data_IF_969532741062
#
_entry.id   IF_969532741062
#
_cell.length_a   1.000
_cell.length_b   1.000
_cell.length_c   1.000
_cell.angle_alpha   90.00
_cell.angle_beta   90.00
_cell.angle_gamma   90.00
#
_symmetry.space_group_name_H-M   'P 1'
#
loop_
_entity.id
_entity.type
_entity.pdbx_description
1 polymer ?
#
# COMPACT_ATOMS: atom_id res chain seq x y z
N UNK A 1 -21.57 43.47 18.48
CA UNK A 1 -22.22 43.29 17.27
C UNK A 1 -21.33 42.29 16.46
N UNK A 2 -20.57 41.69 16.30
CA UNK A 2 -19.26 41.35 15.46
C UNK A 2 -19.05 39.83 15.72
N UNK A 3 -19.30 39.64 16.83
CA UNK A 3 -19.35 37.94 17.25
C UNK A 3 -19.96 36.92 16.08
N UNK A 4 -21.45 37.30 16.32
CA UNK A 4 -22.56 36.70 15.59
C UNK A 4 -22.75 36.42 14.14
N UNK A 5 -22.26 37.57 13.36
CA UNK A 5 -22.15 37.38 12.12
C UNK A 5 -21.11 36.26 11.59
N UNK A 6 -20.10 35.93 12.25
CA UNK A 6 -18.91 34.80 12.20
C UNK A 6 -19.57 33.34 12.39
N UNK A 7 -20.34 33.04 12.96
CA UNK A 7 -20.89 31.97 13.41
C UNK A 7 -21.89 31.90 12.68
N UNK A 8 -22.73 32.61 11.87
CA UNK A 8 -23.69 32.10 10.33
C UNK A 8 -22.59 31.58 9.68
N UNK A 9 -21.59 32.63 9.18
CA UNK A 9 -20.66 31.90 8.03
C UNK A 9 -20.26 30.64 8.02
N UNK A 10 -20.08 30.37 9.70
CA UNK A 10 -19.22 28.70 9.51
C UNK A 10 -20.01 28.13 9.47
N UNK A 11 -21.76 27.91 10.16
CA UNK A 11 -22.40 27.04 9.96
C UNK A 11 -22.92 27.07 8.39
N UNK A 12 -23.10 28.26 7.41
CA UNK A 12 -23.29 27.72 6.00
C UNK A 12 -21.89 27.16 5.56
N UNK A 13 -20.92 27.34 5.17
CA UNK A 13 -19.99 26.37 4.88
C UNK A 13 -19.71 25.64 5.26
N UNK A 14 -20.76 24.53 6.53
CA UNK A 14 -20.55 24.00 6.81
C UNK A 14 -21.84 22.57 5.92
N UNK A 15 -22.68 23.02 5.82
CA UNK A 15 -24.07 22.70 5.41
C UNK A 15 -23.56 22.60 3.91
N UNK A 16 -22.76 22.63 3.19
CA UNK A 16 -22.67 22.83 1.93
C UNK A 16 -21.78 21.91 1.65
N UNK A 17 -21.18 21.41 2.68
CA UNK A 17 -19.93 20.62 2.74
C UNK A 17 -20.91 19.09 2.41
N UNK A 18 -21.58 18.76 3.47
CA UNK A 18 -22.50 17.85 3.62
C UNK A 18 -23.14 17.33 2.80
N UNK A 19 -23.98 18.42 1.73
CA UNK A 19 -24.70 18.48 0.85
C UNK A 19 -24.15 17.62 -0.39
N UNK A 20 -22.81 18.29 -0.54
CA UNK A 20 -21.88 17.81 -2.02
C UNK A 20 -21.71 16.56 -1.52
N UNK A 21 -21.12 15.73 -0.88
CA UNK A 21 -21.47 14.26 0.09
C UNK A 21 -22.20 13.07 -0.34
N UNK A 22 -23.13 13.83 0.09
CA UNK A 22 -24.45 13.30 0.25
C UNK A 22 -24.53 12.99 -1.22
N UNK A 23 -24.53 13.69 -2.70
CA UNK A 23 -25.27 13.97 -4.08
C UNK A 23 -23.63 13.30 -4.28
N UNK A 24 -22.68 13.27 -4.26
CA UNK A 24 -21.18 12.42 -4.75
C UNK A 24 -21.52 10.89 -4.41
N UNK A 25 -21.91 10.44 -3.36
CA UNK A 25 -22.16 9.37 -2.52
C UNK A 25 -22.69 8.78 -3.17
N UNK A 26 -24.34 9.06 -3.62
CA UNK A 26 -25.41 8.47 -4.26
C UNK A 26 -24.84 7.98 -5.74
N UNK A 27 -24.19 9.33 -6.30
CA UNK A 27 -23.94 9.21 -8.07
C UNK A 27 -22.75 8.25 -8.23
N UNK A 28 -21.62 8.41 -7.52
CA UNK A 28 -20.65 7.11 -7.42
C UNK A 28 -20.94 6.03 -7.08
N UNK A 29 -21.68 5.66 -5.94
CA UNK A 29 -22.20 4.07 -5.94
C UNK A 29 -23.20 3.14 -6.90
N UNK A 30 -23.41 4.19 -8.05
CA UNK A 30 -24.33 4.06 -9.14
C UNK A 30 -22.83 2.87 -10.43
N UNK A 31 -21.75 2.99 -10.10
CA UNK A 31 -21.08 3.10 -10.97
C UNK A 31 -19.42 2.43 -10.55
N UNK A 32 -19.51 2.40 -8.87
CA UNK A 32 -18.42 1.14 -8.56
C UNK A 32 -18.68 -0.45 -8.53
N UNK A 33 -17.50 -1.02 -8.76
CA UNK A 33 -17.90 -2.19 -8.89
C UNK A 33 -18.58 -3.27 -7.75
N UNK A 34 -19.66 -4.06 -8.13
CA UNK A 34 -20.40 -4.94 -6.88
C UNK A 34 -19.34 -5.36 -5.86
N UNK A 35 -19.69 -4.75 -4.42
CA UNK A 35 -19.05 -5.15 -3.21
C UNK A 35 -17.79 -4.10 -2.69
N UNK A 36 -17.71 -3.12 -3.57
CA UNK A 36 -17.03 -2.11 -3.32
C UNK A 36 -17.62 -1.32 -2.39
N UNK A 37 -17.14 -0.59 -1.61
CA UNK A 37 -17.53 0.62 -0.94
C UNK A 37 -16.92 2.07 -0.95
N UNK A 38 -17.82 2.91 -0.74
CA UNK A 38 -16.92 4.24 -0.33
C UNK A 38 -16.06 4.50 0.83
N UNK A 39 -15.14 4.64 1.22
CA UNK A 39 -14.44 4.70 2.26
C UNK A 39 -13.94 6.06 3.24
N UNK A 40 -14.43 6.89 2.35
CA UNK A 40 -14.32 8.75 2.02
C UNK A 40 -14.27 9.62 0.94
N UNK A 41 -15.13 10.91 1.35
CA UNK A 41 -15.12 11.54 0.25
C UNK A 41 -14.36 12.92 0.88
N UNK A 42 -13.11 13.20 0.61
CA UNK A 42 -12.52 14.11 0.92
C UNK A 42 -12.33 16.03 -0.22
N UNK A 43 -12.41 17.03 0.03
CA UNK A 43 -12.07 17.93 -1.00
C UNK A 43 -10.72 17.94 -1.52
N UNK A 44 -10.60 18.19 -2.44
CA UNK A 44 -9.40 17.86 -3.00
C UNK A 44 -8.85 19.29 -3.16
N UNK A 45 -7.60 19.36 -3.37
CA UNK A 45 -6.71 20.74 -3.47
C UNK A 45 -7.23 21.67 -4.52
N UNK A 46 -8.15 21.11 -5.46
CA UNK A 46 -8.33 22.21 -6.61
C UNK A 46 -9.81 21.86 -6.10
N UNK A 47 -10.42 23.71 -6.25
CA UNK A 47 -11.84 24.02 -5.86
C UNK A 47 -12.66 23.13 -6.50
N UNK A 48 -14.08 23.32 -5.88
CA UNK A 48 -14.78 22.09 -6.65
C UNK A 48 -14.97 20.73 -7.28
N UNK A 49 -13.31 20.02 -6.66
CA UNK A 49 -13.07 18.64 -6.91
C UNK A 49 -12.87 18.08 -5.45
N UNK A 50 -13.83 16.90 -5.67
CA UNK A 50 -13.38 16.07 -4.26
C UNK A 50 -13.10 15.00 -4.81
N UNK A 51 -12.34 13.66 -4.03
CA UNK A 51 -11.22 12.68 -3.72
C UNK A 51 -11.92 11.73 -2.82
N UNK A 52 -13.00 10.82 -3.93
CA UNK A 52 -13.55 9.29 -3.43
C UNK A 52 -12.32 8.21 -3.09
N UNK A 53 -12.34 7.87 -2.59
CA UNK A 53 -11.63 6.44 -2.24
C UNK A 53 -12.79 5.12 -1.97
N UNK A 54 -12.73 4.06 -2.48
CA UNK A 54 -13.89 3.18 -2.19
C UNK A 54 -12.58 1.38 -2.57
N UNK A 55 -11.86 1.04 -1.36
CA UNK A 55 -10.74 -0.20 -1.83
C UNK A 55 -9.83 0.20 -2.36
N UNK A 56 -9.42 1.01 -3.15
CA UNK A 56 -8.48 1.66 -3.73
C UNK A 56 -7.50 2.40 -2.83
N UNK A 57 -6.41 2.14 -3.14
CA UNK A 57 -5.20 3.42 -2.60
C UNK A 57 -5.43 4.99 -3.69
N UNK A 58 -6.03 4.47 -4.90
CA UNK A 58 -6.10 5.63 -5.77
C UNK A 58 -7.17 5.86 -5.91
N UNK A 59 -7.27 7.27 -5.75
CA UNK A 59 -9.04 7.75 -5.72
C UNK A 59 -9.39 8.29 -6.78
N UNK A 60 -10.72 8.32 -7.48
CA UNK A 60 -11.36 8.74 -8.33
C UNK A 60 -11.60 10.49 -7.50
N UNK A 61 -11.08 11.40 -8.53
CA UNK A 61 -11.44 12.64 -8.32
C UNK A 61 -13.26 12.87 -9.12
N UNK A 62 -14.10 13.40 -7.86
CA UNK A 62 -15.67 13.74 -8.81
C UNK A 62 -15.53 15.09 -8.58
N UNK A 63 -16.15 16.03 -9.23
CA UNK A 63 -17.18 17.46 -9.16
C UNK A 63 -17.98 17.21 -8.07
N UNK A 64 -18.22 18.53 -7.77
CA UNK A 64 -18.89 18.74 -6.36
C UNK A 64 -20.56 18.20 -6.89
N UNK A 65 -21.10 18.44 -7.73
CA UNK A 65 -22.05 18.21 -8.18
C UNK A 65 -22.17 16.63 -8.68
N UNK A 66 -20.87 15.63 -8.37
CA UNK A 66 -20.54 14.66 -9.00
C UNK A 66 -21.42 14.17 -10.68
N UNK A 67 -21.39 15.07 -11.60
CA UNK A 67 -21.91 14.73 -12.44
C UNK A 67 -20.96 14.60 -13.44
N UNK A 68 -19.33 14.42 -12.86
CA UNK A 68 -18.04 14.19 -13.80
C UNK A 68 -16.95 13.83 -12.64
N UNK A 69 -16.37 12.64 -13.47
CA UNK A 69 -15.47 11.83 -12.17
C UNK A 69 -14.13 11.78 -13.51
N UNK A 70 -13.36 11.70 -12.83
CA UNK A 70 -11.96 11.49 -12.90
C UNK A 70 -10.79 10.35 -12.70
N UNK A 71 -10.51 9.68 -13.90
CA UNK A 71 -9.22 8.67 -13.59
C UNK A 71 -8.13 8.91 -13.49
N UNK A 72 -7.08 8.99 -12.61
CA UNK A 72 -5.75 9.23 -13.03
C UNK A 72 -4.92 10.34 -11.87
N UNK A 73 -4.03 11.15 -12.59
CA UNK A 73 -3.07 11.58 -11.61
C UNK A 73 -3.49 13.42 -11.47
N UNK A 74 -3.42 13.79 -10.46
CA UNK A 74 -3.86 15.38 -10.16
C UNK A 74 -2.36 15.83 -10.41
N UNK A 75 -1.98 17.02 -11.12
CA UNK A 75 -0.89 17.52 -11.40
C UNK A 75 -0.81 19.11 -10.61
N UNK A 76 -0.01 19.68 -9.59
CA UNK A 76 -0.06 21.04 -9.45
C UNK A 76 1.17 22.04 -9.74
N UNK A 77 0.74 22.62 -10.90
CA UNK A 77 1.86 23.46 -11.09
C UNK A 77 2.74 24.35 -9.91
N UNK A 78 3.72 24.73 -9.59
CA UNK A 78 4.50 25.47 -8.37
C UNK A 78 5.54 25.82 -9.18
N UNK A 79 6.09 27.03 -8.55
CA UNK A 79 7.29 27.51 -8.91
C UNK A 79 8.58 26.81 -8.94
N UNK A 80 8.68 25.84 -8.34
CA UNK A 80 9.66 24.29 -8.61
C UNK A 80 9.72 23.52 -9.38
N UNK A 81 8.52 23.41 -10.41
CA UNK A 81 8.07 22.67 -11.10
C UNK A 81 6.55 21.67 -11.02
N UNK A 82 6.31 20.49 -12.06
CA UNK A 82 5.17 19.95 -11.79
C UNK A 82 5.43 18.95 -10.46
N UNK A 83 4.22 19.28 -9.85
CA UNK A 83 4.24 18.32 -8.47
C UNK A 83 2.79 16.86 -9.40
N UNK A 84 3.02 15.62 -8.67
CA UNK A 84 2.40 14.88 -8.98
C UNK A 84 1.50 15.09 -7.41
N UNK A 85 0.60 15.70 -7.18
CA UNK A 85 -0.21 15.67 -5.65
C UNK A 85 -0.75 14.05 -5.53
N UNK A 86 -1.43 13.16 -6.81
CA UNK A 86 -1.95 12.15 -6.23
C UNK A 86 -0.83 11.20 -5.90
N UNK A 87 -0.14 11.22 -6.08
CA UNK A 87 1.21 10.53 -6.12
C UNK A 87 1.91 10.86 -4.85
N UNK A 88 2.07 11.71 -4.37
CA UNK A 88 2.37 12.55 -2.62
C UNK A 88 1.70 12.17 -1.52
N UNK A 89 0.10 11.88 -1.72
CA UNK A 89 -0.80 11.51 -1.22
C UNK A 89 -1.05 9.65 -1.36
N UNK A 90 -0.92 9.22 -2.55
CA UNK A 90 -0.62 7.64 -2.41
C UNK A 90 0.54 7.26 -1.59
N UNK A 91 1.67 7.63 -1.84
CA UNK A 91 2.85 7.28 -0.73
C UNK A 91 2.78 7.53 0.76
N UNK A 92 1.93 8.57 1.42
CA UNK A 92 1.66 8.87 2.45
C UNK A 92 0.92 7.95 3.00
N UNK A 93 -0.31 7.47 2.33
CA UNK A 93 -1.31 5.93 2.55
C UNK A 93 -0.56 4.70 2.48
N UNK A 94 0.06 4.68 1.88
CA UNK A 94 1.16 3.28 1.91
C UNK A 94 1.62 3.45 3.05
N UNK A 95 2.32 4.53 3.47
CA UNK A 95 3.03 4.80 4.47
C UNK A 95 2.00 3.93 5.97
N UNK A 96 0.94 4.23 6.13
CA UNK A 96 0.68 4.63 7.23
C UNK A 96 -0.55 3.11 7.12
N UNK A 97 -0.78 2.35 5.81
CA UNK A 97 -1.12 1.23 5.65
C UNK A 97 -0.13 0.27 6.16
N UNK A 98 1.51 0.40 5.64
CA UNK A 98 2.64 -0.29 6.00
C UNK A 98 3.10 -0.48 7.76
N UNK A 99 2.94 0.87 8.62
CA UNK A 99 3.05 1.01 9.38
C UNK A 99 2.09 0.09 10.45
N UNK A 100 0.41 -0.17 10.00
CA UNK A 100 0.12 -0.64 10.58
C UNK A 100 0.39 -2.08 10.67
N UNK A 101 1.21 -2.58 10.14
CA UNK A 101 1.78 -3.89 9.85
C UNK A 101 3.12 -4.51 10.91
N UNK A 102 2.28 -4.98 12.32
CA UNK A 102 2.91 -5.30 13.32
C UNK A 102 4.38 -5.46 12.91
N UNK A 103 5.42 -5.43 13.61
CA UNK A 103 6.74 -5.88 13.32
C UNK A 103 7.16 -7.64 13.81
N UNK A 104 6.59 -7.96 14.53
CA UNK A 104 6.43 -9.58 14.60
C UNK A 104 5.54 -10.49 13.67
N UNK A 105 4.80 -9.58 12.45
CA UNK A 105 4.09 -10.18 11.35
C UNK A 105 4.73 -10.14 10.22
N UNK A 106 6.51 -9.46 10.23
CA UNK A 106 7.09 -9.30 9.06
C UNK A 106 8.48 -10.41 9.25
N UNK A 107 9.19 -11.01 8.25
CA UNK A 107 10.42 -11.91 8.42
C UNK A 107 11.21 -11.02 8.11
N UNK A 108 12.02 -10.28 9.46
CA UNK A 108 13.13 -9.26 9.26
C UNK A 108 14.27 -9.61 8.86
N UNK A 109 14.98 -9.10 7.73
CA UNK A 109 16.52 -9.23 7.74
C UNK A 109 17.80 -8.11 8.26
N UNK A 110 17.11 -7.48 9.11
CA UNK A 110 18.21 -6.06 9.55
C UNK A 110 19.52 -5.80 8.96
N UNK A 111 19.77 -4.82 8.37
CA UNK A 111 21.43 -4.53 8.51
C UNK A 111 21.35 -3.87 9.73
N UNK A 112 23.03 -4.32 9.89
CA UNK A 112 23.77 -3.83 11.47
C UNK A 112 24.12 -2.71 11.22
N UNK A 113 23.91 -1.45 9.91
CA UNK A 113 24.09 -0.21 10.35
C UNK A 113 22.95 0.35 9.17
N UNK A 114 21.50 -0.01 10.06
CA UNK A 114 20.39 0.84 8.97
C UNK A 114 20.96 1.90 8.90
N UNK A 115 20.22 2.35 7.62
CA UNK A 115 20.31 3.56 7.05
C UNK A 115 19.12 3.99 6.38
N UNK A 116 18.52 2.65 5.53
CA UNK A 116 17.37 2.50 5.07
C UNK A 116 16.15 1.23 5.61
N UNK A 117 15.54 1.39 5.72
CA UNK A 117 14.63 0.09 6.05
C UNK A 117 13.27 -0.10 5.15
N UNK A 118 13.26 -1.33 4.11
CA UNK A 118 12.42 -1.10 2.91
C UNK A 118 11.05 -2.36 3.28
N UNK A 119 9.76 -2.47 2.99
CA UNK A 119 8.93 -3.50 3.08
C UNK A 119 8.99 -4.37 1.55
N UNK A 120 8.87 -5.50 1.70
CA UNK A 120 9.27 -6.13 0.40
C UNK A 120 8.13 -7.33 0.27
N UNK A 121 7.28 -6.91 -0.32
CA UNK A 121 6.12 -7.79 -0.80
C UNK A 121 6.67 -9.01 -1.65
N UNK A 122 6.66 -10.41 -1.26
CA UNK A 122 7.24 -11.61 -1.63
C UNK A 122 6.73 -12.83 -1.89
N UNK A 123 7.08 -13.30 -3.26
CA UNK A 123 6.37 -15.24 -3.14
C UNK A 123 7.46 -15.98 -2.87
N UNK A 124 7.49 -17.09 -2.72
CA UNK A 124 8.48 -17.87 -2.78
C UNK A 124 8.65 -18.50 -4.13
N UNK A 125 7.59 -18.66 -4.64
CA UNK A 125 7.61 -19.49 -6.18
C UNK A 125 8.16 -18.42 -6.94
N UNK A 126 8.41 -16.84 -6.65
CA UNK A 126 8.78 -16.22 -7.76
C UNK A 126 10.44 -16.25 -8.32
N UNK A 127 10.87 -16.24 -9.21
CA UNK A 127 12.28 -16.30 -9.54
C UNK A 127 12.80 -15.07 -9.19
N UNK A 128 12.73 -14.00 -9.43
CA UNK A 128 12.93 -12.73 -9.13
C UNK A 128 12.69 -12.29 -7.75
N UNK A 129 11.98 -13.10 -6.96
CA UNK A 129 12.41 -12.65 -5.30
C UNK A 129 13.30 -13.49 -5.07
N UNK A 130 13.40 -14.69 -5.34
CA UNK A 130 14.55 -15.87 -4.76
C UNK A 130 16.27 -14.78 -5.41
N UNK A 131 16.05 -14.44 -6.17
CA UNK A 131 17.26 -13.24 -6.45
C UNK A 131 17.74 -12.18 -5.93
N UNK A 132 16.60 -11.48 -5.14
CA UNK A 132 16.36 -10.64 -4.47
C UNK A 132 16.80 -11.15 -3.21
N UNK A 133 16.24 -12.26 -2.69
CA UNK A 133 16.71 -12.87 -1.52
C UNK A 133 18.26 -13.17 -1.25
N UNK A 134 18.94 -13.77 -2.27
CA UNK A 134 20.01 -13.94 -2.42
C UNK A 134 21.03 -12.91 -2.12
N UNK A 135 20.52 -11.69 -2.63
CA UNK A 135 21.73 -10.63 -2.66
C UNK A 135 21.22 -10.21 -0.84
N UNK A 136 20.41 -10.23 -0.33
CA UNK A 136 20.16 -9.80 1.20
C UNK A 136 21.74 -9.30 2.03
N UNK A 137 22.41 -10.06 1.77
CA UNK A 137 23.76 -9.66 2.57
C UNK A 137 24.41 -8.10 1.73
N UNK A 138 23.85 -8.49 0.63
CA UNK A 138 24.91 -6.72 -0.41
C UNK A 138 23.63 -5.50 0.35
N UNK A 139 22.42 -6.22 -0.15
CA UNK A 139 21.33 -4.79 0.46
C UNK A 139 22.13 -4.46 2.47
N UNK A 140 22.05 -5.15 3.08
CA UNK A 140 22.56 -5.07 4.53
C UNK A 140 23.72 -4.32 4.80
N UNK A 141 24.63 -4.75 3.73
CA UNK A 141 25.87 -3.96 3.82
C UNK A 141 26.16 -2.72 3.77
N UNK A 142 24.74 -2.24 2.48
CA UNK A 142 25.05 -0.57 2.27
C UNK A 142 23.85 -0.29 3.03
N UNK A 143 23.34 -0.48 4.50
CA UNK A 143 22.80 -0.37 5.42
C UNK A 143 20.85 -0.37 4.90
N UNK A 144 20.87 -1.02 3.89
CA UNK A 144 19.44 -1.50 3.73
C UNK A 144 19.01 -2.42 4.60
N UNK A 145 17.88 -2.70 5.31
CA UNK A 145 16.96 -3.47 6.30
C UNK A 145 15.73 -4.02 5.62
N UNK A 146 15.91 -5.25 5.02
CA UNK A 146 14.93 -5.65 4.60
C UNK A 146 13.64 -6.92 5.56
N UNK A 147 12.03 -6.10 5.53
CA UNK A 147 10.89 -6.86 5.96
C UNK A 147 10.16 -7.67 5.13
N UNK A 148 10.22 -8.61 4.92
CA UNK A 148 9.24 -9.16 4.19
C UNK A 148 7.86 -9.39 4.47
N UNK A 149 7.16 -8.73 4.10
CA UNK A 149 5.45 -8.87 3.71
C UNK A 149 5.02 -10.02 3.25
N UNK A 150 4.43 -11.08 2.88
CA UNK A 150 4.02 -12.48 2.14
C UNK A 150 2.82 -11.66 0.75
N UNK A 151 2.89 -12.28 -0.08
CA UNK A 151 2.11 -11.52 -1.82
C UNK A 151 2.37 -12.81 -2.28
N UNK A 152 1.53 -14.14 -1.98
CA UNK A 152 1.47 -15.30 -2.93
C UNK A 152 0.50 -15.14 -4.11
N UNK A 153 1.50 -14.66 -5.21
CA UNK A 153 1.05 -14.53 -6.47
C UNK A 153 -0.31 -15.29 -7.17
N UNK A 154 -0.36 -16.69 -6.99
CA UNK A 154 -1.47 -17.33 -7.46
C UNK A 154 -2.72 -16.82 -6.42
N UNK A 155 -2.66 -16.33 -5.05
CA UNK A 155 -3.86 -15.84 -4.39
C UNK A 155 -3.78 -16.83 -3.36
N UNK A 156 -4.98 -16.37 -2.23
CA UNK A 156 -5.21 -17.15 -1.01
C UNK A 156 -5.86 -19.25 -1.64
N UNK A 157 -5.03 -20.19 -1.07
CA UNK A 157 -6.09 -20.97 -1.11
C UNK A 157 -4.64 -22.30 -1.89
N UNK A 158 -3.53 -21.63 -2.12
CA UNK A 158 -2.58 -21.83 -3.63
C UNK A 158 -1.33 -22.45 -2.97
N UNK A 159 -0.85 -23.40 -3.58
CA UNK A 159 0.46 -23.77 -3.25
C UNK A 159 1.48 -22.72 -2.44
N UNK A 160 1.75 -21.66 -3.44
CA UNK A 160 2.24 -20.75 -3.12
C UNK A 160 2.05 -20.13 -1.43
N UNK A 161 0.58 -19.59 -1.26
CA UNK A 161 0.17 -19.20 0.02
C UNK A 161 0.65 -20.01 1.18
N UNK A 162 -0.06 -21.44 0.77
CA UNK A 162 0.47 -22.71 1.77
C UNK A 162 1.72 -22.97 2.40
N UNK A 163 2.66 -22.60 1.48
CA UNK A 163 4.21 -22.19 1.70
C UNK A 163 4.50 -21.35 2.33
N UNK A 164 4.35 -20.54 2.12
CA UNK A 164 4.01 -18.80 2.78
C UNK A 164 3.70 -18.80 4.58
N UNK A 165 2.40 -19.49 4.18
CA UNK A 165 1.72 -19.41 6.02
C UNK A 165 3.00 -20.61 6.10
N UNK A 166 3.29 -21.60 5.99
CA UNK A 166 4.36 -22.40 6.55
C UNK A 166 5.88 -21.49 7.30
N UNK A 167 6.22 -20.80 6.53
CA UNK A 167 7.33 -19.80 6.70
C UNK A 167 7.04 -18.92 7.63
N UNK A 168 6.14 -18.07 7.69
CA UNK A 168 5.45 -17.46 8.89
C UNK A 168 5.08 -18.08 10.38
N UNK A 169 4.44 -19.26 10.30
CA UNK A 169 4.21 -20.10 11.80
C UNK A 169 5.16 -21.13 11.66
N UNK A 170 6.60 -21.18 11.51
CA UNK A 170 7.60 -21.51 11.56
C UNK A 170 8.77 -20.99 12.86
N UNK A 171 8.82 -21.54 13.58
CA UNK A 171 10.00 -21.83 15.05
C UNK A 171 11.17 -20.70 13.81
N UNK A 172 11.72 -20.76 13.36
CA UNK A 172 12.61 -20.08 12.60
C UNK A 172 12.29 -19.39 11.14
N UNK A 173 11.23 -18.48 10.87
CA UNK A 173 10.87 -17.82 9.94
C UNK A 173 11.71 -17.98 8.74
N UNK A 174 12.72 -17.02 8.81
CA UNK A 174 14.10 -16.73 8.59
C UNK A 174 14.49 -18.12 7.45
N UNK A 175 15.16 -18.84 8.25
CA UNK A 175 15.41 -20.32 7.86
C UNK A 175 14.75 -20.46 6.58
N UNK A 176 13.06 -21.28 7.31
CA UNK A 176 11.97 -21.07 6.38
C UNK A 176 12.14 -20.78 4.74
N UNK A 177 11.94 -19.33 5.45
CA UNK A 177 11.77 -18.61 3.80
C UNK A 177 12.60 -18.92 3.23
N UNK A 178 14.42 -19.14 3.73
CA UNK A 178 15.50 -18.81 2.61
C UNK A 178 15.49 -21.18 2.14
N UNK A 179 15.17 -21.70 2.79
CA UNK A 179 14.94 -23.12 2.62
C UNK A 179 13.89 -22.96 1.74
N UNK A 180 12.66 -22.13 1.40
CA UNK A 180 11.41 -22.32 0.24
C UNK A 180 12.32 -21.72 -0.70
N UNK A 181 12.23 -20.63 -0.55
CA UNK A 181 13.17 -20.04 -1.96
C UNK A 181 14.54 -20.71 -2.63
N UNK A 182 15.02 -21.31 -2.04
CA UNK A 182 16.12 -22.47 -2.54
C UNK A 182 15.57 -23.92 -3.36
N UNK A 183 14.95 -23.60 -3.19
CA UNK A 183 13.09 -24.70 -3.76
C UNK A 183 13.46 -25.97 -2.83
N UNK A 184 14.07 -25.86 -1.52
CA UNK A 184 13.67 -26.91 -0.93
C UNK A 184 12.37 -27.31 -0.55
N UNK A 185 11.65 -28.71 0.11
CA UNK A 185 10.33 -28.99 0.60
C UNK A 185 10.64 -29.17 1.65
N UNK A 186 10.39 -27.97 2.93
CA UNK A 186 10.41 -28.38 4.34
C UNK A 186 9.03 -29.14 5.04
N UNK A 187 9.15 -30.05 5.92
CA UNK A 187 8.05 -29.97 6.49
C UNK A 187 7.51 -28.72 6.65
N UNK A 188 5.94 -28.15 6.62
CA UNK A 188 5.61 -27.05 7.24
C UNK A 188 4.24 -27.34 7.92
N UNK A 189 4.57 -26.23 9.23
CA UNK A 189 3.72 -25.60 10.59
C UNK A 189 2.35 -25.29 9.31
N UNK A 190 0.94 -25.11 10.64
CA UNK A 190 0.79 -24.12 10.28
C UNK A 190 -0.02 -23.74 11.88
N UNK A 191 -0.51 -22.23 11.63
CA UNK A 191 -0.84 -21.10 13.17
C UNK A 191 -1.78 -20.35 12.48
N UNK A 192 -2.67 -20.68 13.41
CA UNK A 192 -4.47 -19.59 13.36
C UNK A 192 -3.21 -18.05 13.31
N UNK A 193 -2.64 -17.70 13.43
CA UNK A 193 -2.39 -16.35 13.79
C UNK A 193 -1.63 -16.07 12.81
N UNK A 194 -1.30 -16.99 11.34
CA UNK A 194 -0.78 -16.45 10.39
C UNK A 194 -1.13 -15.45 9.85
N UNK A 195 -0.60 -14.15 8.98
CA UNK A 195 -0.52 -13.15 8.97
C UNK A 195 -0.44 -12.81 7.22
N UNK A 196 -0.19 -14.17 6.40
CA UNK A 196 -0.24 -13.79 5.03
C UNK A 196 -1.46 -13.43 4.23
N UNK A 197 -2.47 -13.71 4.73
CA UNK A 197 -3.49 -13.58 4.09
C UNK A 197 -3.98 -11.85 3.85
N UNK A 198 -3.81 -11.66 5.59
CA UNK A 198 -3.47 -9.75 5.99
C UNK A 198 -2.43 -8.73 4.69
N UNK A 199 -1.36 -9.85 4.70
CA UNK A 199 -0.16 -9.15 4.09
C UNK A 199 -0.97 -9.22 2.85
N UNK A 200 -1.50 -10.12 1.98
CA UNK A 200 -2.07 -10.21 0.52
C UNK A 200 -3.51 -9.32 0.56
N UNK A 201 -3.56 -8.95 1.31
CA UNK A 201 -4.86 -8.11 0.84
C UNK A 201 -4.62 -6.67 1.29
N UNK A 202 -3.40 -6.60 2.57
CA UNK A 202 -3.02 -4.96 2.23
C UNK A 202 -1.83 -5.03 0.70
N UNK A 203 -1.28 -5.94 0.26
CA UNK A 203 -0.37 -5.28 -0.72
C UNK A 203 -1.08 -5.60 -1.95
N UNK A 204 -2.89 -6.31 -1.88
CA UNK A 204 -4.03 -5.51 -2.91
C UNK A 204 -3.88 -4.19 -2.92
N UNK A 205 -4.83 -3.81 -1.53
CA UNK A 205 -4.79 -2.26 -1.71
C UNK A 205 -3.86 -1.36 -2.14
N UNK A 206 -3.16 -1.72 -1.76
CA UNK A 206 -1.55 -0.37 -2.05
C UNK A 206 -0.73 -0.81 -3.40
N UNK A 207 -1.88 -1.28 -4.14
CA UNK A 207 -1.66 -1.03 -5.89
C UNK A 207 -0.28 -2.62 -6.35
N UNK A 208 0.02 -3.16 -5.46
CA UNK A 208 0.81 -4.35 -5.97
C UNK A 208 0.08 -5.08 -6.53
N UNK A 209 0.61 -5.29 -7.92
CA UNK A 209 -0.19 -6.16 -9.06
C UNK A 209 1.41 -7.18 -9.68
N UNK A 210 2.42 -7.55 -8.66
CA UNK A 210 3.48 -8.64 -8.68
C UNK A 210 4.33 -8.69 -8.21
N UNK A 211 5.51 -9.16 -8.04
CA UNK A 211 6.31 -9.39 -6.82
C UNK A 211 7.88 -9.97 -7.53
N UNK A 212 9.15 -9.32 -6.98
CA UNK A 212 9.13 -8.96 -5.13
C UNK A 212 8.19 -7.45 -5.64
N UNK A 213 7.38 -6.57 -4.53
CA UNK A 213 7.33 -5.41 -5.01
C UNK A 213 8.15 -4.99 -3.73
N UNK A 214 8.89 -3.27 -4.01
CA UNK A 214 9.15 -3.08 -2.80
C UNK A 214 9.06 -1.71 -2.33
N UNK A 215 8.00 -1.34 -0.88
CA UNK A 215 7.58 -0.36 -0.64
C UNK A 215 9.19 0.58 0.27
N UNK A 216 9.17 1.86 0.10
CA UNK A 216 10.45 2.73 0.64
C UNK A 216 9.28 3.23 1.92
N UNK A 217 10.78 3.62 2.90
CA UNK A 217 9.81 4.46 3.94
C UNK A 217 9.64 5.70 3.44
N UNK A 218 9.63 6.06 2.16
CA UNK A 218 8.86 7.04 1.76
C UNK A 218 7.57 7.21 0.83
N UNK A 219 7.09 5.29 1.19
CA UNK A 219 5.51 5.12 0.52
C UNK A 219 5.99 5.34 -0.84
N UNK A 220 6.99 5.24 -1.48
CA UNK A 220 7.71 4.76 -2.71
C UNK A 220 7.18 3.27 -3.05
N UNK A 221 6.37 2.99 -4.56
CA UNK A 221 6.29 1.85 -4.96
C UNK A 221 7.16 1.63 -5.63
N UNK A 222 8.19 0.48 -5.60
CA UNK A 222 9.21 0.06 -6.62
C UNK A 222 8.19 -1.81 -7.00
N UNK A 223 8.08 -1.42 -8.45
CA UNK A 223 7.69 -2.28 -8.90
C UNK A 223 9.00 -3.53 -9.34
N UNK A 224 8.93 -5.01 -8.92
CA UNK A 224 10.03 -5.60 -9.71
C UNK A 224 10.72 -5.29 -8.92
N UNK A 225 12.32 -6.65 -9.47
CA UNK A 225 13.23 -6.74 -8.96
C UNK A 225 14.12 -5.28 -9.44
N UNK A 226 14.88 -4.49 -8.65
CA UNK A 226 15.93 -3.43 -8.83
C UNK A 226 17.36 -4.05 -7.93
N UNK A 227 18.36 -3.82 -9.23
CA UNK A 227 19.22 -3.88 -8.79
C UNK A 227 20.22 -3.03 -7.38
N UNK A 228 20.55 -3.41 -6.83
CA UNK A 228 20.69 -2.68 -5.20
C UNK A 228 21.29 -1.60 -5.33
N UNK A 229 22.18 -1.44 -6.00
CA UNK A 229 23.55 -0.20 -6.02
C UNK A 229 22.71 1.04 -6.91
N UNK A 230 21.81 1.00 -8.05
CA UNK A 230 21.55 2.18 -8.91
C UNK A 230 20.30 2.72 -8.66
N UNK A 231 19.10 2.49 -7.98
CA UNK A 231 17.94 2.48 -7.75
C UNK A 231 17.51 3.25 -6.14
N UNK A 232 18.00 3.02 -5.39
CA UNK A 232 17.57 3.53 -4.11
C UNK A 232 18.32 4.78 -3.59
#
# INVERSE_FOLDING_TARGET
MKIRLSIYILLFFSISFFADEIIIKEKVETILPKGAEIESIVQSEFPGIYKVYYGDIQPIYVSDNGDYFIFGDMFKLSKNGILNITDIEINQRRIEIIDNISSNELISFPSNNEIYKVTVFTDVECGYCRKLHDQIDEYNDIGISIHYAAFPRSGIGTGAFTKMVGAWCSDNPKKMITNLKKGKNPSLGFCDTQPVAKHYAIGKKIGITGTPAIVTSSGELLPGYYLSLIHI
#
